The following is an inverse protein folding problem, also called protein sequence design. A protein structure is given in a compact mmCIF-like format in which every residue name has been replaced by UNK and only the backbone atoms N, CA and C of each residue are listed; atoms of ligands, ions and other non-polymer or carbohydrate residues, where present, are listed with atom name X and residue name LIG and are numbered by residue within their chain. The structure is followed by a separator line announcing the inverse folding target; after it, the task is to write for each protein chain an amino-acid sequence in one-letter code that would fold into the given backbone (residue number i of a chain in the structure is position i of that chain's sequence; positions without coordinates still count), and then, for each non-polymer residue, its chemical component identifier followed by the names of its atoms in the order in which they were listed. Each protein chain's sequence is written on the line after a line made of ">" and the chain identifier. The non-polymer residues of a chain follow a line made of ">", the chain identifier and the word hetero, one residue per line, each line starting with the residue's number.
data_IF_359771444418
#
_entry.id   IF_359771444418
#
_cell.length_a   1.000
_cell.length_b   1.000
_cell.length_c   1.000
_cell.angle_alpha   90.00
_cell.angle_beta   90.00
_cell.angle_gamma   90.00
#
_symmetry.space_group_name_H-M   'P 1'
#
loop_
_entity.id
_entity.type
_entity.pdbx_description
1 polymer ?
#
# COMPACT_ATOMS: atom_id res chain seq x y z
N UNK A 1 -41.89 1.10 -8.25
CA UNK A 1 -40.78 0.85 -7.20
C UNK A 1 -39.98 2.54 -6.66
N UNK A 2 -39.37 2.42 -5.29
CA UNK A 2 -39.00 3.29 -4.72
C UNK A 2 -37.61 4.02 -5.22
N UNK A 3 -37.42 5.16 -5.41
CA UNK A 3 -35.92 5.39 -6.13
C UNK A 3 -35.02 5.22 -4.97
N UNK A 4 -33.75 5.17 -5.50
CA UNK A 4 -32.75 5.04 -4.68
C UNK A 4 -32.52 5.95 -3.49
N UNK A 5 -32.70 7.34 -3.90
CA UNK A 5 -32.27 8.12 -3.04
C UNK A 5 -33.58 7.93 -2.11
N UNK A 6 -34.46 7.58 -2.11
CA UNK A 6 -35.90 7.39 -0.72
C UNK A 6 -35.78 6.52 -0.14
N UNK A 7 -34.72 5.32 -0.37
CA UNK A 7 -34.40 4.19 0.89
C UNK A 7 -32.88 4.33 1.43
N UNK A 8 -32.21 5.19 0.37
CA UNK A 8 -30.96 5.03 1.00
C UNK A 8 -30.50 6.49 1.88
N UNK A 9 -29.88 6.64 2.77
CA UNK A 9 -29.17 8.17 3.30
C UNK A 9 -28.43 8.46 2.56
N UNK A 10 -27.64 9.45 1.48
CA UNK A 10 -26.36 9.80 1.01
C UNK A 10 -25.12 9.96 1.62
N UNK A 11 -24.33 9.81 1.69
CA UNK A 11 -23.31 9.87 2.40
C UNK A 11 -23.32 11.63 3.41
N UNK A 12 -22.65 12.18 4.21
CA UNK A 12 -23.29 13.16 5.04
C UNK A 12 -22.38 14.74 4.04
N UNK A 13 -21.15 14.31 3.72
CA UNK A 13 -20.41 15.42 2.42
C UNK A 13 -21.63 15.44 1.28
N UNK A 14 -21.91 14.90 0.73
CA UNK A 14 -22.76 15.06 -0.77
C UNK A 14 -24.03 15.51 0.47
N UNK A 15 -24.80 15.76 1.28
CA UNK A 15 -25.63 16.36 2.44
C UNK A 15 -25.99 17.38 2.59
N UNK A 16 -24.02 18.09 2.90
CA UNK A 16 -23.49 18.92 3.21
C UNK A 16 -23.65 19.83 2.19
N UNK A 17 -23.35 19.27 0.43
CA UNK A 17 -22.70 19.67 -0.20
C UNK A 17 -21.43 20.07 -0.23
N UNK A 18 -20.59 19.78 0.52
CA UNK A 18 -19.42 19.41 1.18
C UNK A 18 -17.93 18.57 0.28
N UNK A 19 -17.81 18.89 -0.80
CA UNK A 19 -17.74 17.61 -2.39
C UNK A 19 -16.37 18.41 -2.27
N UNK A 20 -15.21 17.57 -1.73
CA UNK A 20 -13.82 17.47 -1.98
C UNK A 20 -13.52 16.05 -2.78
N UNK A 21 -13.30 16.27 -4.09
CA UNK A 21 -12.56 14.95 -4.39
C UNK A 21 -11.76 14.16 -4.63
N UNK A 22 -10.96 15.27 -3.49
CA UNK A 22 -9.63 14.38 -3.20
C UNK A 22 -9.93 13.57 -2.04
N UNK A 23 -11.19 13.67 -1.07
CA UNK A 23 -11.78 12.33 -0.58
C UNK A 23 -12.00 11.29 -1.06
N UNK A 24 -11.96 11.15 -2.49
CA UNK A 24 -12.04 10.12 -3.37
C UNK A 24 -10.99 9.40 -3.97
N UNK A 25 -10.29 9.83 -3.63
CA UNK A 25 -8.61 9.91 -4.75
C UNK A 25 -7.92 9.45 -3.40
N UNK A 26 -7.81 7.76 -3.51
CA UNK A 26 -6.69 6.95 -2.71
C UNK A 26 -5.26 7.12 -2.89
N UNK A 27 -4.67 8.01 -2.21
CA UNK A 27 -3.50 7.94 -2.21
C UNK A 27 -2.82 7.23 -1.71
N UNK A 28 -1.74 6.44 -2.16
CA UNK A 28 -1.03 5.12 -0.75
C UNK A 28 -0.04 6.21 -0.29
N UNK A 29 0.62 6.94 -0.56
CA UNK A 29 1.71 7.96 0.36
C UNK A 29 1.54 8.50 1.77
N UNK A 30 -0.04 8.97 1.38
CA UNK A 30 -0.71 9.27 2.61
C UNK A 30 -1.00 8.18 3.33
N UNK A 31 -1.66 7.18 3.26
CA UNK A 31 -2.42 6.21 3.25
C UNK A 31 -0.92 5.17 4.42
N UNK A 32 0.37 5.44 3.96
CA UNK A 32 1.69 5.03 4.59
C UNK A 32 2.02 6.08 5.43
N UNK A 33 1.64 7.20 5.33
CA UNK A 33 2.38 8.44 6.24
C UNK A 33 1.26 8.73 7.12
N UNK A 34 -0.32 8.07 7.27
CA UNK A 34 -1.06 8.16 7.93
C UNK A 34 -1.86 9.82 7.55
N UNK A 35 -1.84 10.35 7.13
CA UNK A 35 -2.48 11.67 6.71
C UNK A 35 -3.55 11.24 5.61
N UNK A 36 -4.01 10.69 5.00
CA UNK A 36 -5.29 10.03 4.11
C UNK A 36 -6.52 10.16 5.39
N UNK A 37 -7.58 10.09 4.65
CA UNK A 37 -9.30 10.42 5.09
C UNK A 37 -9.17 8.72 6.09
N UNK A 38 -10.24 8.90 7.34
CA UNK A 38 -10.01 7.31 7.85
C UNK A 38 -10.89 6.48 6.81
N UNK A 39 -11.55 6.58 5.76
CA UNK A 39 -11.62 5.41 4.53
C UNK A 39 -10.66 4.76 3.90
N UNK A 40 -9.55 5.58 3.84
CA UNK A 40 -8.17 4.90 3.44
C UNK A 40 -7.14 4.39 4.57
N UNK A 41 -7.11 4.93 5.67
CA UNK A 41 -6.26 5.04 6.67
C UNK A 41 -6.51 4.18 7.50
N UNK A 42 -7.61 3.84 8.06
CA UNK A 42 -8.86 3.10 9.01
C UNK A 42 -8.65 1.55 8.06
N UNK A 43 -7.94 0.49 8.36
CA UNK A 43 -8.04 -0.47 7.75
C UNK A 43 -9.48 -1.68 7.53
N UNK A 44 -9.90 -1.38 9.04
CA UNK A 44 -11.35 -1.83 8.98
C UNK A 44 -12.42 -1.11 8.19
N UNK A 45 -12.14 0.15 8.45
CA UNK A 45 -13.34 0.67 7.62
C UNK A 45 -13.10 0.77 5.73
N UNK A 46 -11.66 0.55 5.27
CA UNK A 46 -11.58 0.62 4.03
C UNK A 46 -11.88 -0.92 3.38
N UNK A 47 -11.82 -2.19 4.45
CA UNK A 47 -12.27 -3.33 3.91
C UNK A 47 -13.40 -3.31 3.99
N UNK A 48 -14.49 -2.75 4.83
CA UNK A 48 -16.03 -2.72 4.51
C UNK A 48 -16.37 -1.88 3.63
N UNK A 49 -15.91 -1.08 3.37
CA UNK A 49 -16.23 -0.12 2.31
C UNK A 49 -16.12 -1.02 0.82
N UNK A 50 -15.33 -1.41 1.06
CA UNK A 50 -14.35 -2.27 -0.46
C UNK A 50 -15.22 -3.22 -0.92
N UNK A 51 -15.71 -3.43 -1.83
CA UNK A 51 -16.43 -4.43 -2.37
C UNK A 51 -15.00 -5.26 -3.38
N UNK A 52 -14.56 -6.45 -2.53
CA UNK A 52 -13.60 -7.52 -2.83
C UNK A 52 -14.06 -8.27 -3.72
N UNK A 53 -13.68 -7.67 -5.21
CA UNK A 53 -13.59 -8.61 -6.67
C UNK A 53 -13.05 -9.52 -6.75
N UNK A 54 -13.44 -10.22 -7.67
CA UNK A 54 -12.59 -11.35 -7.71
C UNK A 54 -11.14 -11.13 -8.40
N UNK A 55 -10.92 -10.18 -8.69
CA UNK A 55 -9.77 -9.52 -9.41
C UNK A 55 -8.91 -9.18 -7.83
N UNK A 56 -9.44 -8.50 -7.00
CA UNK A 56 -8.49 -8.40 -5.81
C UNK A 56 -8.52 -9.29 -5.00
N UNK A 57 -9.33 -10.33 -5.03
CA UNK A 57 -9.49 -11.91 -4.04
C UNK A 57 -8.11 -12.46 -5.20
N UNK A 58 -7.71 -12.76 -6.28
CA UNK A 58 -7.21 -13.14 -6.92
C UNK A 58 -5.35 -12.60 -6.88
N UNK A 59 -5.74 -11.31 -7.04
CA UNK A 59 -4.14 -10.53 -6.50
C UNK A 59 -4.16 -10.68 -4.72
N UNK A 60 -4.85 -10.75 -4.06
CA UNK A 60 -4.33 -10.95 -2.50
C UNK A 60 -3.98 -12.35 -2.33
N UNK A 61 -4.36 -13.76 -3.28
CA UNK A 61 -4.24 -14.68 -3.28
C UNK A 61 -2.52 -15.09 -3.49
N UNK A 62 -2.43 -14.35 -4.90
CA UNK A 62 -1.61 -14.61 -5.69
C UNK A 62 0.35 -13.89 -4.68
N UNK A 63 -0.49 -12.66 -3.85
CA UNK A 63 0.46 -12.13 -2.96
C UNK A 63 0.68 -13.01 -2.01
N UNK A 64 -0.55 -13.45 -1.59
CA UNK A 64 0.23 -14.55 -0.44
C UNK A 64 0.83 -15.49 -0.87
N UNK A 65 0.56 -16.31 -1.75
CA UNK A 65 1.07 -17.92 -2.29
C UNK A 65 2.66 -17.34 -2.48
N UNK A 66 3.18 -16.30 -3.06
CA UNK A 66 4.58 -15.58 -3.13
C UNK A 66 4.97 -15.44 -1.76
N UNK A 67 4.54 -15.04 -0.77
CA UNK A 67 5.32 -14.54 0.73
C UNK A 67 5.37 -16.30 1.09
N UNK A 68 4.67 -16.63 1.11
CA UNK A 68 4.38 -18.27 1.80
C UNK A 68 4.86 -19.46 1.28
N UNK A 69 4.87 -19.35 0.14
CA UNK A 69 5.13 -21.00 -0.71
C UNK A 69 6.25 -20.11 -1.69
N UNK A 70 6.70 -19.28 -1.96
CA UNK A 70 7.80 -18.92 -3.30
C UNK A 70 7.55 -18.57 -4.61
N UNK A 71 6.27 -19.69 -4.65
CA UNK A 71 5.35 -19.48 -6.17
C UNK A 71 4.85 -18.12 -6.95
N UNK A 72 4.85 -18.58 -7.99
CA UNK A 72 4.68 -17.27 -8.53
C UNK A 72 5.33 -16.42 -8.98
N UNK A 73 5.09 -15.49 -9.65
CA UNK A 73 5.73 -14.34 -10.20
C UNK A 73 6.20 -13.24 -9.17
N UNK A 74 6.87 -12.90 -8.80
CA UNK A 74 7.81 -11.66 -8.20
C UNK A 74 7.54 -10.72 -8.34
N UNK A 75 7.20 -10.54 -9.61
CA UNK A 75 7.12 -8.91 -9.64
C UNK A 75 5.20 -8.76 -10.28
N UNK A 76 4.58 -7.69 -10.03
CA UNK A 76 3.07 -7.79 -10.46
C UNK A 76 3.24 -6.31 -10.47
N UNK A 77 2.70 -6.36 -12.42
CA UNK A 77 2.61 -4.79 -12.65
C UNK A 77 0.61 -4.94 -12.84
N UNK A 78 -0.02 -4.19 -12.04
CA UNK A 78 -1.32 -3.69 -11.90
C UNK A 78 -1.84 -2.59 -13.19
N UNK A 79 -2.57 -3.76 -14.34
CA UNK A 79 -2.85 -2.64 -15.40
C UNK A 79 -3.99 -2.74 -15.51
N UNK A 80 -5.07 -1.40 -14.89
CA UNK A 80 -5.88 -1.04 -15.47
C UNK A 80 -6.32 -0.28 -16.38
N UNK A 81 -7.57 0.22 -16.77
CA UNK A 81 -7.96 1.59 -17.56
C UNK A 81 -7.99 2.51 -16.61
N UNK A 82 -8.10 3.92 -17.04
CA UNK A 82 -7.81 5.27 -15.92
C UNK A 82 -9.36 5.06 -14.85
N UNK A 83 -9.15 5.12 -13.82
CA UNK A 83 -10.12 5.30 -13.08
C UNK A 83 -10.16 3.65 -12.43
N UNK A 84 -9.88 2.21 -13.12
CA UNK A 84 -9.66 0.88 -12.38
C UNK A 84 -9.03 0.81 -11.03
N UNK A 85 -8.92 1.56 -10.20
CA UNK A 85 -8.90 1.22 -9.09
C UNK A 85 -6.80 1.13 -9.00
N UNK A 86 -6.55 1.17 -9.36
CA UNK A 86 -4.62 0.60 -9.00
C UNK A 86 -4.08 0.99 -7.70
N UNK A 87 -4.27 2.76 -7.41
CA UNK A 87 -3.92 2.83 -6.33
C UNK A 87 -5.01 2.28 -4.94
N UNK A 88 -6.15 1.84 -4.83
CA UNK A 88 -6.85 1.18 -4.21
C UNK A 88 -6.47 -0.35 -4.52
N UNK A 89 -6.51 -0.82 -5.26
CA UNK A 89 -5.69 -2.25 -5.36
C UNK A 89 -4.10 -2.14 -4.57
N UNK A 90 -3.37 -1.23 -4.57
CA UNK A 90 -1.88 -0.97 -3.71
C UNK A 90 -2.43 -0.96 -2.14
N UNK A 91 -3.28 -0.03 -2.14
CA UNK A 91 -4.11 0.08 -0.68
C UNK A 91 -4.47 -0.83 0.05
N UNK A 92 -5.19 -1.58 -0.91
CA UNK A 92 -5.55 -3.26 -0.40
C UNK A 92 -4.94 -3.81 -0.05
N UNK A 93 -3.45 -4.10 -1.12
CA UNK A 93 -2.39 -4.93 -0.59
C UNK A 93 -1.51 -4.39 0.83
N UNK A 94 -1.35 -3.16 1.13
CA UNK A 94 -0.62 -2.63 1.87
C UNK A 94 -1.62 -3.03 3.64
N UNK A 95 -2.69 -2.74 3.56
CA UNK A 95 -3.12 -3.22 4.94
C UNK A 95 -4.02 -4.99 4.78
N UNK A 96 -3.70 -5.79 3.94
CA UNK A 96 -3.78 -6.91 3.94
C UNK A 96 -1.83 -7.48 4.63
N UNK A 97 -1.17 -6.75 3.66
CA UNK A 97 0.30 -7.26 4.40
C UNK A 97 0.62 -6.50 6.00
N UNK A 98 0.40 -5.72 6.28
CA UNK A 98 0.69 -4.36 7.69
C UNK A 98 -0.26 -5.09 8.71
N UNK A 99 -1.77 -4.76 8.56
CA UNK A 99 -2.89 -4.97 9.37
C UNK A 99 -4.27 -6.21 8.89
N UNK A 100 -3.29 -7.16 8.60
CA UNK A 100 -3.92 -8.42 8.32
C UNK A 100 -4.63 -9.53 9.61
N UNK A 101 -4.34 -9.27 10.42
CA UNK A 101 -4.78 -9.72 11.77
C UNK A 101 -6.22 -8.71 12.01
N UNK A 102 -6.19 -7.38 11.63
CA UNK A 102 -7.33 -6.42 12.05
C UNK A 102 -8.82 -6.51 11.39
N UNK A 103 -8.17 -6.92 10.15
CA UNK A 103 -9.32 -7.28 9.06
C UNK A 103 -9.54 -8.45 8.88
N UNK A 104 -9.12 -9.55 9.57
CA UNK A 104 -9.21 -11.02 8.95
C UNK A 104 -10.44 -11.66 8.77
N UNK A 105 -11.53 -10.91 9.55
CA UNK A 105 -12.79 -11.30 9.31
C UNK A 105 -13.42 -10.96 8.22
N UNK A 106 -13.25 -9.94 7.54
CA UNK A 106 -13.27 -9.13 6.73
C UNK A 106 -12.51 -9.53 5.37
N UNK A 107 -11.01 -10.14 5.28
CA UNK A 107 -10.75 -11.21 4.39
C UNK A 107 -11.15 -11.89 3.93
N UNK A 108 -11.02 -12.30 2.07
CA UNK A 108 -11.78 -13.86 1.83
C UNK A 108 -11.26 -15.44 3.03
N UNK A 109 -12.63 -15.83 2.69
CA UNK A 109 -12.42 -17.46 3.68
C UNK A 109 -11.24 -18.05 3.45
N UNK A 110 -10.77 -18.19 2.37
CA UNK A 110 -9.87 -18.97 1.93
C UNK A 110 -8.44 -18.25 1.99
N UNK A 111 -8.10 -16.68 2.27
CA UNK A 111 -6.80 -15.88 2.76
C UNK A 111 -6.73 -16.36 3.66
N UNK A 112 -5.72 -16.59 4.35
CA UNK A 112 -4.73 -16.65 5.27
C UNK A 112 -3.95 -15.47 5.98
N UNK A 113 -4.21 -14.39 6.82
CA UNK A 113 -3.01 -13.76 7.10
C UNK A 113 -1.80 -13.32 6.87
N UNK A 114 -1.27 -12.65 5.84
CA UNK A 114 0.03 -12.72 5.86
C UNK A 114 1.30 -12.90 6.57
N UNK A 115 1.76 -13.85 6.15
CA UNK A 115 3.13 -14.43 6.61
C UNK A 115 4.39 -14.58 6.02
N UNK A 116 5.82 -14.59 6.64
CA UNK A 116 6.51 -14.88 6.05
C UNK A 116 7.04 -16.28 6.18
N UNK A 117 6.44 -17.46 4.66
CA UNK A 117 6.40 -18.93 5.21
C UNK A 117 4.88 -19.29 6.31
N UNK A 118 4.37 -19.98 5.98
CA UNK A 118 3.32 -20.81 6.58
C UNK A 118 3.98 -20.64 8.46
N UNK A 119 2.84 -19.99 9.27
CA UNK A 119 2.97 -19.60 10.72
C UNK A 119 4.16 -18.65 11.01
N UNK A 120 4.79 -17.83 9.81
CA UNK A 120 6.16 -17.28 10.17
C UNK A 120 5.77 -15.96 10.39
N UNK A 121 6.49 -14.66 10.71
CA UNK A 121 6.26 -13.59 10.99
C UNK A 121 5.63 -13.03 10.02
N UNK A 122 5.47 -11.28 10.25
CA UNK A 122 4.78 -10.65 9.42
C UNK A 122 5.58 -10.15 8.08
N UNK A 123 5.60 -10.33 7.06
CA UNK A 123 6.58 -9.24 5.86
C UNK A 123 6.77 -7.90 6.32
N UNK A 124 8.19 -7.77 5.83
CA UNK A 124 8.82 -6.00 5.73
C UNK A 124 8.22 -5.91 4.57
N UNK A 125 8.07 -4.91 4.68
CA UNK A 125 7.27 -3.85 2.91
C UNK A 125 8.07 -2.55 3.06
N UNK A 126 8.31 -2.25 1.87
CA UNK A 126 8.94 -1.29 1.22
C UNK A 126 7.55 -0.48 0.37
N UNK A 127 7.15 0.99 0.86
CA UNK A 127 6.55 1.60 0.04
C UNK A 127 7.04 2.83 -0.75
N UNK A 128 7.18 3.00 -2.01
CA UNK A 128 7.71 3.83 -2.75
C UNK A 128 6.41 4.57 -3.70
N UNK A 129 6.35 5.45 -3.65
CA UNK A 129 5.53 6.76 -4.24
C UNK A 129 5.89 7.52 -4.62
N UNK A 130 6.43 7.54 -6.38
CA UNK A 130 7.07 8.44 -6.96
C UNK A 130 6.60 10.38 -6.51
N UNK A 131 5.34 10.20 -6.73
CA UNK A 131 4.96 11.59 -6.53
C UNK A 131 5.05 12.29 -5.37
N UNK A 132 5.12 11.41 -4.22
CA UNK A 132 5.32 12.01 -2.74
C UNK A 132 7.18 12.11 -2.98
N UNK A 133 7.98 11.53 -3.55
CA UNK A 133 10.01 11.98 -3.26
C UNK A 133 9.90 12.96 -4.53
N UNK A 134 10.93 13.86 -3.53
CA UNK A 134 11.49 15.07 -3.85
C UNK A 134 13.21 14.40 -3.82
N UNK A 135 13.73 14.06 -5.46
CA UNK A 135 15.31 13.75 -4.94
C UNK A 135 16.12 14.69 -4.25
N UNK A 136 16.12 15.69 -5.25
CA UNK A 136 17.03 16.65 -5.19
C UNK A 136 16.81 17.36 -3.44
N UNK A 137 15.78 17.14 -2.62
CA UNK A 137 15.86 17.34 -1.39
C UNK A 137 15.93 16.21 -0.44
N UNK A 138 15.58 14.89 -0.46
CA UNK A 138 15.51 13.49 -0.23
C UNK A 138 14.13 13.78 0.78
N UNK A 139 14.26 12.68 1.18
CA UNK A 139 13.47 12.57 2.51
C UNK A 139 14.31 12.50 3.76
N UNK A 140 13.87 13.21 4.66
CA UNK A 140 14.70 13.34 6.29
C UNK A 140 14.08 12.54 7.11
N UNK A 141 14.18 11.99 7.88
CA UNK A 141 13.99 11.34 8.58
C UNK A 141 14.94 10.19 9.96
N UNK A 142 15.04 10.79 11.27
CA UNK A 142 16.06 10.00 12.36
C UNK A 142 17.35 10.70 11.91
N UNK A 143 17.77 11.71 11.44
CA UNK A 143 18.88 12.30 11.41
C UNK A 143 19.77 11.74 9.83
N UNK A 144 18.91 10.94 8.59
CA UNK A 144 19.24 10.67 7.48
C UNK A 144 17.77 10.99 6.69
N UNK A 145 18.87 12.16 5.55
CA UNK A 145 18.43 12.30 4.41
C UNK A 145 18.70 11.17 3.30
N UNK A 146 17.27 10.60 2.68
CA UNK A 146 16.94 9.80 1.68
C UNK A 146 17.01 10.45 0.41
N UNK A 147 17.82 10.17 -0.59
CA UNK A 147 17.78 10.90 -2.15
C UNK A 147 17.17 10.17 -3.17
N UNK A 148 17.49 8.70 -2.59
CA UNK A 148 16.82 7.47 -4.04
C UNK A 148 15.81 6.84 -3.58
N UNK A 149 15.35 6.41 -4.30
CA UNK A 149 14.77 5.00 -3.86
C UNK A 149 15.32 4.05 -3.05
N UNK A 150 16.46 3.41 -3.37
CA UNK A 150 17.68 2.64 -2.97
C UNK A 150 17.64 2.94 -1.57
N UNK A 151 18.11 3.93 -1.04
CA UNK A 151 18.34 4.67 0.17
C UNK A 151 17.16 4.85 0.72
N UNK A 152 15.87 5.00 0.52
CA UNK A 152 14.60 4.47 0.62
C UNK A 152 14.23 3.63 1.13
N UNK A 153 14.15 2.01 -0.01
CA UNK A 153 13.79 1.28 0.20
C UNK A 153 14.40 0.26 1.83
N UNK A 154 16.15 0.70 1.78
CA UNK A 154 16.77 -0.01 2.45
C UNK A 154 16.16 0.48 3.72
N UNK A 155 16.03 2.10 4.19
CA UNK A 155 15.79 1.91 5.00
C UNK A 155 14.53 1.58 5.36
N UNK A 156 13.35 1.61 5.06
CA UNK A 156 12.07 1.40 4.82
C UNK A 156 12.16 0.02 5.66
N UNK A 157 12.75 -1.24 4.78
CA UNK A 157 12.94 -2.62 5.61
C UNK A 157 13.51 -2.95 6.29
N UNK A 158 15.02 -1.99 6.72
CA UNK A 158 15.94 -2.40 8.19
C UNK A 158 16.67 -1.00 8.78
N UNK A 159 15.87 0.18 8.80
CA UNK A 159 16.42 1.61 9.42
C UNK A 159 17.03 2.01 8.91
N UNK A 160 18.31 2.37 9.84
CA UNK A 160 19.58 2.86 9.63
C UNK A 160 20.49 1.86 9.17
N UNK A 161 20.59 0.51 9.15
CA UNK A 161 21.00 -0.45 8.73
C UNK A 161 21.35 -0.90 7.40
N UNK A 162 19.70 -0.66 7.03
CA UNK A 162 19.80 -0.69 5.43
C UNK A 162 19.90 0.28 4.57
N UNK A 163 19.65 1.33 5.20
CA UNK A 163 20.39 2.49 4.29
C UNK A 163 21.74 2.89 4.13
N UNK A 164 22.44 2.32 5.24
CA UNK A 164 23.72 2.69 5.38
C UNK A 164 24.53 1.41 4.39
N UNK A 165 23.81 0.34 3.80
CA UNK A 165 24.41 -0.60 2.64
C UNK A 165 24.08 0.22 1.41
N UNK A 166 23.56 1.62 1.11
CA UNK A 166 22.74 2.06 0.29
C UNK A 166 23.42 3.43 -0.08
N UNK A 167 24.06 4.06 1.18
CA UNK A 167 24.59 5.34 1.44
C UNK A 167 25.65 5.94 0.38
N UNK A 168 26.46 5.59 0.12
CA UNK A 168 27.40 6.13 -1.09
C UNK A 168 26.52 6.22 -2.09
N UNK A 169 25.81 5.32 -2.71
CA UNK A 169 24.84 5.67 -3.62
C UNK A 169 23.88 6.53 -3.74
N UNK A 170 23.69 6.41 -2.29
CA UNK A 170 22.07 7.87 -2.09
C UNK A 170 22.69 9.23 -1.96
N UNK A 171 23.73 9.13 -1.28
CA UNK A 171 24.54 10.66 -1.28
C UNK A 171 24.93 10.99 -2.94
N UNK A 172 25.46 10.35 -3.43
CA UNK A 172 25.78 10.19 -4.99
C UNK A 172 25.20 10.60 -5.93
N UNK A 173 23.72 10.30 -5.72
CA UNK A 173 22.47 10.21 -6.22
C UNK A 173 22.56 9.19 -7.28
N UNK A 174 23.09 8.29 -7.66
CA UNK A 174 23.22 7.18 -8.51
C UNK A 174 22.97 5.80 -7.84
N UNK A 175 22.09 5.03 -8.75
CA UNK A 175 21.65 3.60 -9.06
C UNK A 175 22.76 2.51 -8.36
N UNK A 176 22.58 1.78 -7.71
CA UNK A 176 23.45 0.44 -7.49
C UNK A 176 23.78 -0.42 -8.42
N UNK A 177 24.86 -1.09 -9.01
CA UNK A 177 24.92 -1.74 -9.68
C UNK A 177 24.36 -2.88 -9.39
N UNK A 178 24.25 -4.10 -10.59
CA UNK A 178 24.13 -5.70 -10.16
C UNK A 178 24.44 -6.07 -9.04
N UNK A 179 25.93 -5.76 -8.91
CA UNK A 179 27.01 -6.90 -8.36
C UNK A 179 26.13 -6.72 -6.97
N UNK A 180 25.86 -5.29 -6.23
CA UNK A 180 25.02 -4.97 -4.97
C UNK A 180 23.92 -4.95 -4.45
N UNK A 181 23.14 -6.15 -5.51
CA UNK A 181 21.69 -6.16 -5.53
C UNK A 181 21.35 -8.01 -5.44
#
# INVERSE_FOLDING_TARGET
>A
MKNWFDIIQPHEDIRRGDFDEAVFAADLGDVVDGSAPPDYSDPYLFFTKTYLTEGLKHLLARVHGKLTAGKGQSVIEIQTPFGGGKTHSLVTIYHYLKNGEKVRALLPENLPVATLREGGKAPKMSVIVGTHHNPVEGRESDGITRRTFWGEIGYQLAGRKGYQFFAQNDQRRVAPGKTKL
#
